data_IF_858467736536
#
_entry.id   IF_858467736536
#
_cell.length_a   1.000
_cell.length_b   1.000
_cell.length_c   1.000
_cell.angle_alpha   90.00
_cell.angle_beta   90.00
_cell.angle_gamma   90.00
#
_symmetry.space_group_name_H-M   'P 1'
#
loop_
_entity.id
_entity.type
_entity.pdbx_description
1 polymer ?
#
# COMPACT_ATOMS: atom_id res chain seq x y z
N UNK A 1 -21.68 30.16 56.35
CA UNK A 1 -20.43 30.35 56.20
C UNK A 1 -19.83 28.72 56.08
N UNK A 2 -20.72 27.79 56.45
CA UNK A 2 -21.09 26.73 56.01
C UNK A 2 -21.23 26.18 54.79
N UNK A 3 -22.02 27.04 53.50
CA UNK A 3 -22.21 27.05 52.48
C UNK A 3 -21.12 26.93 51.05
N UNK A 4 -20.10 27.93 52.00
CA UNK A 4 -19.09 28.51 51.21
C UNK A 4 -17.79 27.82 51.06
N UNK A 5 -17.48 26.66 52.45
CA UNK A 5 -16.94 25.91 51.99
C UNK A 5 -17.47 24.56 51.55
N UNK A 6 -18.25 24.34 51.04
CA UNK A 6 -18.46 22.66 50.68
C UNK A 6 -18.38 23.06 48.86
N UNK A 7 -18.35 24.50 48.44
CA UNK A 7 -18.43 25.08 47.24
C UNK A 7 -17.15 24.61 46.44
N UNK A 8 -16.13 24.77 47.66
CA UNK A 8 -14.61 24.99 47.62
C UNK A 8 -14.06 23.78 47.44
N UNK A 9 -14.89 22.78 47.72
CA UNK A 9 -14.38 21.39 48.33
C UNK A 9 -14.96 20.76 46.78
N UNK A 10 -15.79 21.06 46.05
CA UNK A 10 -16.45 20.29 45.25
C UNK A 10 -16.00 20.96 43.90
N UNK A 11 -15.48 22.11 44.26
CA UNK A 11 -14.58 22.88 42.87
C UNK A 11 -13.40 22.14 42.51
N UNK A 12 -12.30 22.28 44.06
CA UNK A 12 -11.32 21.61 44.13
C UNK A 12 -10.99 20.06 43.75
N UNK A 13 -12.48 19.76 43.92
CA UNK A 13 -12.25 17.80 43.35
C UNK A 13 -12.59 17.80 41.75
N UNK A 14 -13.21 18.68 41.31
CA UNK A 14 -13.84 18.75 40.19
C UNK A 14 -12.33 19.00 39.38
N UNK A 15 -11.06 20.04 40.36
CA UNK A 15 -10.62 20.31 39.39
C UNK A 15 -9.17 19.38 39.52
N UNK A 16 -9.26 18.11 40.76
CA UNK A 16 -8.26 17.25 40.59
C UNK A 16 -8.56 16.41 39.41
N UNK A 17 -10.50 15.86 39.26
CA UNK A 17 -10.93 15.43 38.10
C UNK A 17 -10.51 15.72 36.94
N UNK A 18 -10.41 16.79 36.82
CA UNK A 18 -10.06 17.04 35.35
C UNK A 18 -7.97 16.92 35.33
N UNK A 19 -7.48 16.94 36.09
CA UNK A 19 -6.50 16.92 35.87
C UNK A 19 -5.91 15.36 35.43
N UNK A 20 -6.58 14.16 35.45
CA UNK A 20 -6.28 13.24 35.60
C UNK A 20 -6.42 12.37 34.64
N UNK A 21 -6.86 13.06 33.31
CA UNK A 21 -7.68 12.01 32.35
C UNK A 21 -7.10 13.02 30.65
N UNK A 22 -5.44 12.82 31.07
CA UNK A 22 -4.60 12.44 29.93
C UNK A 22 -4.27 11.55 29.72
N UNK A 23 -4.84 10.61 28.91
CA UNK A 23 -4.19 9.04 29.19
C UNK A 23 -2.95 9.41 27.97
N UNK A 24 -1.78 9.41 28.42
CA UNK A 24 -0.87 10.11 27.33
C UNK A 24 -0.89 8.80 25.94
N UNK A 25 -1.31 9.25 25.15
CA UNK A 25 -1.32 8.33 23.70
C UNK A 25 -0.41 7.84 23.83
N UNK A 26 0.11 6.08 23.66
CA UNK A 26 0.81 5.73 23.15
C UNK A 26 1.17 5.74 21.93
N UNK A 27 2.74 5.94 21.55
CA UNK A 27 3.55 6.39 20.04
C UNK A 27 2.95 5.03 19.96
N UNK A 28 3.16 4.63 18.46
CA UNK A 28 2.83 3.24 17.88
C UNK A 28 3.82 3.32 17.18
N UNK A 29 4.91 2.34 17.55
CA UNK A 29 6.13 1.76 16.34
C UNK A 29 6.19 0.50 15.61
N UNK A 30 6.01 0.47 14.56
CA UNK A 30 6.09 -0.73 13.71
C UNK A 30 7.24 -1.48 13.15
N UNK A 31 7.17 -2.85 13.76
CA UNK A 31 8.63 -3.66 13.49
C UNK A 31 8.93 -3.43 12.07
N UNK A 32 10.17 -2.90 11.96
CA UNK A 32 11.20 -2.88 10.77
C UNK A 32 10.98 -1.19 10.45
N UNK A 33 10.46 -0.47 10.86
CA UNK A 33 10.33 0.68 10.62
C UNK A 33 11.34 1.64 11.64
N UNK A 34 11.63 2.91 11.53
CA UNK A 34 11.97 3.78 12.73
C UNK A 34 10.80 4.05 13.44
N UNK A 35 11.31 4.34 14.85
CA UNK A 35 10.40 5.51 15.72
C UNK A 35 10.92 6.83 16.24
N UNK A 36 10.07 7.40 16.32
CA UNK A 36 10.75 8.43 16.73
C UNK A 36 10.43 8.79 17.99
N UNK A 37 11.09 9.19 18.96
CA UNK A 37 10.27 9.19 20.62
C UNK A 37 10.82 10.58 20.94
N UNK A 38 9.86 11.27 20.96
CA UNK A 38 10.17 13.13 21.32
C UNK A 38 9.77 13.70 22.19
N UNK A 39 10.63 14.54 22.95
CA UNK A 39 11.22 15.33 24.06
C UNK A 39 11.39 16.26 23.81
N UNK A 40 10.40 17.67 24.47
CA UNK A 40 10.98 19.07 23.72
C UNK A 40 10.92 19.43 25.20
N UNK A 41 12.02 20.41 25.46
CA UNK A 41 12.07 20.88 26.97
C UNK A 41 12.77 22.33 26.93
N UNK A 42 12.31 24.03 26.29
CA UNK A 42 12.52 24.89 26.47
C UNK A 42 13.00 25.37 27.53
N UNK A 43 13.24 24.95 28.81
CA UNK A 43 13.83 24.96 30.00
C UNK A 43 15.54 25.10 29.58
N UNK A 44 15.98 24.34 28.93
CA UNK A 44 17.43 23.67 28.61
C UNK A 44 17.96 25.40 28.26
N UNK A 45 17.46 26.43 27.56
CA UNK A 45 17.95 27.66 27.10
C UNK A 45 18.67 28.67 28.34
N UNK A 46 18.10 28.40 29.15
CA UNK A 46 18.37 29.11 30.72
C UNK A 46 19.77 27.77 31.16
N UNK A 47 19.73 26.88 30.51
CA UNK A 47 20.59 25.77 31.69
C UNK A 47 21.94 25.34 31.18
N UNK A 48 21.90 25.90 29.75
CA UNK A 48 23.02 25.31 28.82
C UNK A 48 24.26 25.23 29.57
N UNK A 49 24.93 26.18 30.42
CA UNK A 49 26.15 26.30 31.35
C UNK A 49 26.10 25.14 32.36
N UNK A 50 25.15 25.18 33.02
CA UNK A 50 24.83 23.95 33.57
C UNK A 50 24.68 22.04 33.32
N UNK A 51 24.17 22.11 32.36
CA UNK A 51 24.10 20.88 31.83
C UNK A 51 25.83 20.15 31.20
N UNK A 52 25.32 19.04 31.86
CA UNK A 52 26.78 18.16 31.98
C UNK A 52 26.43 16.99 31.22
N UNK A 53 25.24 16.31 31.15
CA UNK A 53 24.73 14.79 30.22
C UNK A 53 23.25 14.83 30.25
N UNK A 54 22.86 14.16 29.42
CA UNK A 54 21.77 13.55 28.78
C UNK A 54 21.69 12.17 28.98
N UNK A 55 20.37 11.38 29.33
CA UNK A 55 20.33 10.07 29.59
C UNK A 55 18.53 9.67 29.14
N UNK A 56 18.36 8.77 28.27
CA UNK A 56 17.29 8.14 27.88
C UNK A 56 17.64 6.72 28.67
N UNK A 57 16.07 6.59 29.16
CA UNK A 57 16.33 5.15 30.49
C UNK A 57 15.21 4.17 29.94
N UNK A 58 14.86 3.12 29.39
CA UNK A 58 14.06 2.34 29.29
C UNK A 58 13.63 1.64 30.74
N UNK A 59 12.75 1.69 31.78
CA UNK A 59 12.42 1.50 32.68
C UNK A 59 13.61 1.97 33.59
N UNK A 60 14.67 0.89 34.37
CA UNK A 60 16.08 1.08 34.95
C UNK A 60 17.19 1.15 34.19
N UNK A 61 17.15 0.97 32.83
CA UNK A 61 18.48 0.52 32.11
C UNK A 61 18.66 1.63 31.24
N UNK A 62 19.46 2.33 31.51
CA UNK A 62 20.21 3.39 30.25
C UNK A 62 20.54 3.18 28.73
N UNK A 63 19.73 3.27 28.02
CA UNK A 63 19.62 3.10 26.51
C UNK A 63 20.65 3.95 25.82
N UNK A 64 20.92 5.39 26.24
CA UNK A 64 21.54 6.07 25.44
C UNK A 64 21.97 7.45 26.71
N UNK A 65 23.17 7.79 26.12
CA UNK A 65 23.71 9.22 26.65
C UNK A 65 24.28 9.76 26.16
N UNK A 66 24.21 10.82 26.36
CA UNK A 66 24.85 12.32 25.64
C UNK A 66 25.88 13.19 27.02
N UNK A 67 26.92 13.25 26.45
CA UNK A 67 28.02 14.46 27.58
C UNK A 67 27.80 15.10 26.60
N UNK A 68 27.64 16.63 27.40
CA UNK A 68 27.95 17.49 27.02
C UNK A 68 29.52 18.43 27.22
N UNK A 69 30.02 18.00 28.06
CA UNK A 69 31.38 18.57 29.07
C UNK A 69 32.30 18.54 28.01
N UNK A 70 32.77 17.63 27.12
CA UNK A 70 33.63 17.68 26.47
C UNK A 70 33.25 18.09 24.83
N UNK A 71 33.67 19.11 24.19
CA UNK A 71 33.17 19.93 22.91
C UNK A 71 33.20 18.53 21.79
N UNK A 72 33.34 17.23 22.29
CA UNK A 72 33.09 15.95 21.10
C UNK A 72 31.56 15.49 21.61
N UNK A 73 30.33 15.21 21.32
CA UNK A 73 29.91 14.25 21.35
C UNK A 73 30.05 12.87 21.34
N UNK A 74 30.56 12.55 22.58
CA UNK A 74 30.64 10.72 23.22
C UNK A 74 29.55 10.52 23.16
N UNK A 75 29.04 10.00 21.91
CA UNK A 75 27.69 9.27 22.30
C UNK A 75 27.69 7.77 22.71
N UNK A 76 28.06 7.08 23.56
CA UNK A 76 28.20 6.17 24.27
C UNK A 76 26.68 5.67 23.85
N UNK A 77 26.44 4.82 22.83
CA UNK A 77 25.17 4.56 22.82
C UNK A 77 25.78 2.48 23.32
N UNK A 78 24.73 3.09 24.48
CA UNK A 78 24.47 1.59 24.90
C UNK A 78 24.01 0.73 23.65
N UNK A 79 23.15 0.67 23.12
CA UNK A 79 22.33 -0.08 22.69
C UNK A 79 22.89 0.57 21.08
N UNK A 80 22.98 -0.26 19.81
CA UNK A 80 23.15 -0.39 18.76
C UNK A 80 22.50 -0.31 17.90
N UNK A 81 20.81 0.41 18.57
CA UNK A 81 19.68 0.59 17.47
C UNK A 81 18.89 2.13 17.92
N UNK A 82 19.99 2.85 18.76
CA UNK A 82 19.60 4.33 19.44
C UNK A 82 20.42 5.00 18.32
N UNK A 83 19.43 6.41 17.98
CA UNK A 83 19.95 7.36 17.85
C UNK A 83 19.75 8.93 18.34
N UNK A 84 20.11 10.08 18.56
CA UNK A 84 19.62 11.01 18.80
C UNK A 84 19.72 12.12 17.86
N UNK A 85 18.43 13.05 17.82
CA UNK A 85 18.76 14.41 16.53
C UNK A 85 20.17 15.31 17.40
N UNK A 86 20.71 15.85 16.49
CA UNK A 86 22.27 16.38 16.92
C UNK A 86 22.08 17.62 17.46
N UNK A 87 20.78 18.59 17.30
CA UNK A 87 20.65 19.36 16.94
C UNK A 87 20.27 20.16 18.49
N UNK A 88 21.16 19.22 19.63
CA UNK A 88 20.98 19.73 21.02
C UNK A 88 22.57 20.42 21.37
N UNK A 89 22.21 20.89 22.34
CA UNK A 89 21.45 21.33 23.25
C UNK A 89 20.88 22.60 22.82
N UNK A 90 20.91 23.54 22.44
CA UNK A 90 20.24 24.78 22.06
C UNK A 90 18.74 24.83 21.45
N UNK A 91 18.62 24.12 20.94
CA UNK A 91 16.94 23.64 20.07
C UNK A 91 16.07 23.48 21.26
N UNK A 92 16.22 22.80 22.54
CA UNK A 92 15.49 21.88 23.16
C UNK A 92 14.74 20.88 22.79
N UNK A 93 15.21 20.29 21.54
CA UNK A 93 14.60 19.33 21.19
C UNK A 93 15.43 18.02 21.08
N UNK A 94 14.90 16.76 21.98
CA UNK A 94 15.48 15.73 22.18
C UNK A 94 14.93 14.39 21.93
N UNK A 95 15.08 14.53 20.61
CA UNK A 95 14.21 13.18 19.91
C UNK A 95 15.28 12.26 19.88
N UNK A 96 15.05 10.91 20.40
CA UNK A 96 15.29 9.29 20.20
C UNK A 96 15.02 8.50 19.06
N UNK A 97 15.41 8.32 18.31
CA UNK A 97 15.00 7.28 17.02
C UNK A 97 15.65 6.25 17.74
N UNK A 98 14.86 5.24 17.57
CA UNK A 98 14.82 3.45 18.10
C UNK A 98 14.76 3.03 16.61
N UNK A 99 15.65 2.23 16.34
CA UNK A 99 15.63 1.01 15.15
C UNK A 99 15.44 -0.35 15.61
N UNK A 100 14.99 -1.12 14.49
CA UNK A 100 14.92 -2.54 14.47
C UNK A 100 14.06 -3.05 16.32
N UNK A 101 13.02 -2.67 16.13
CA UNK A 101 12.31 -2.56 16.93
C UNK A 101 11.92 -4.45 17.47
N UNK A 102 11.64 -4.59 18.76
CA UNK A 102 10.93 -5.85 19.16
C UNK A 102 9.95 -5.89 20.14
N UNK A 103 9.00 -6.61 20.09
CA UNK A 103 7.51 -6.30 20.68
C UNK A 103 7.96 -5.94 22.11
N UNK A 104 9.42 -6.44 22.81
CA UNK A 104 9.89 -6.28 24.29
C UNK A 104 9.92 -4.83 24.17
N UNK A 105 10.72 -4.06 23.56
CA UNK A 105 10.77 -2.88 23.12
C UNK A 105 8.86 -1.89 23.78
N UNK A 106 7.97 -2.40 23.65
CA UNK A 106 6.98 -1.63 23.56
C UNK A 106 6.55 -1.52 25.48
N UNK A 107 7.42 -0.04 26.21
CA UNK A 107 7.41 0.10 27.41
C UNK A 107 7.36 1.62 27.66
N UNK A 108 7.59 2.02 28.70
CA UNK A 108 7.62 3.43 28.89
C UNK A 108 9.07 3.97 29.15
N UNK A 109 9.52 5.15 28.21
CA UNK A 109 11.17 5.36 27.86
C UNK A 109 10.50 7.02 29.02
N UNK A 110 12.28 7.65 29.29
CA UNK A 110 12.10 8.42 30.35
C UNK A 110 13.75 9.43 29.79
N UNK A 111 12.95 10.39 29.33
CA UNK A 111 14.16 11.24 29.41
C UNK A 111 14.98 12.33 30.66
N UNK A 112 16.08 12.00 31.56
CA UNK A 112 16.52 12.60 31.83
C UNK A 112 17.86 13.60 31.76
N UNK A 113 17.71 15.00 32.61
CA UNK A 113 18.77 16.18 32.00
C UNK A 113 19.55 15.65 33.72
N UNK A 114 21.25 15.42 33.27
CA UNK A 114 22.32 16.04 34.47
C UNK A 114 22.86 17.31 34.66
N UNK A 115 22.95 17.93 35.38
CA UNK A 115 22.97 19.31 36.00
C UNK A 115 23.90 18.94 37.00
N UNK A 116 25.17 20.38 37.28
CA UNK A 116 25.85 19.67 37.95
C UNK A 116 25.61 18.98 39.43
N UNK A 117 24.93 19.43 40.12
CA UNK A 117 24.15 19.02 41.40
C UNK A 117 22.88 17.95 41.44
N UNK A 118 22.07 18.82 40.15
CA UNK A 118 20.51 17.29 40.20
C UNK A 118 20.56 16.94 39.23
N UNK A 119 19.68 16.16 39.09
CA UNK A 119 19.05 15.62 37.94
C UNK A 119 17.69 15.85 37.75
N UNK A 120 16.97 15.91 36.38
CA UNK A 120 15.95 16.25 36.31
C UNK A 120 14.79 15.19 35.52
N UNK A 121 13.99 14.77 35.56
CA UNK A 121 12.91 14.33 34.75
C UNK A 121 12.31 15.12 33.92
N UNK A 122 12.63 15.49 33.19
CA UNK A 122 12.16 16.07 31.67
C UNK A 122 10.85 15.31 30.98
N UNK A 123 10.49 14.05 30.43
CA UNK A 123 9.28 13.69 29.73
C UNK A 123 9.48 12.51 29.85
N UNK A 124 8.28 11.68 30.08
CA UNK A 124 8.05 9.86 29.61
C UNK A 124 7.76 9.80 28.77
N UNK A 125 7.89 9.08 27.56
CA UNK A 125 7.37 8.74 26.66
C UNK A 125 6.69 6.93 26.24
N UNK A 126 5.91 6.68 26.37
CA UNK A 126 5.03 4.95 26.19
C UNK A 126 5.06 5.18 24.79
N UNK A 127 5.65 3.71 24.46
CA UNK A 127 6.12 3.22 23.26
C UNK A 127 5.02 1.78 23.75
N UNK A 128 4.04 1.58 22.30
CA UNK A 128 3.60 0.11 21.79
C UNK A 128 3.83 0.32 20.24
N UNK A 129 3.91 -1.42 20.28
CA UNK A 129 4.38 -1.64 18.84
C UNK A 129 3.37 -2.48 18.14
N UNK A 130 3.70 -2.21 17.17
CA UNK A 130 2.36 -3.22 15.97
C UNK A 130 2.95 -3.97 14.89
N UNK A 131 2.52 -5.15 14.16
CA UNK A 131 3.10 -5.51 13.30
C UNK A 131 2.13 -5.62 12.24
N UNK A 132 2.04 -5.23 11.11
CA UNK A 132 1.10 -5.95 9.50
C UNK A 132 1.07 -7.28 9.87
N UNK A 133 -0.21 -7.32 9.22
CA UNK A 133 -0.05 -9.02 8.64
C UNK A 133 0.07 -9.48 7.30
N UNK A 134 0.63 -10.28 7.11
CA UNK A 134 1.07 -10.99 5.66
C UNK A 134 0.23 -11.82 5.31
N UNK A 135 0.36 -12.30 4.34
CA UNK A 135 0.17 -13.16 3.31
C UNK A 135 -1.15 -14.23 3.34
N UNK A 136 -1.94 -12.82 3.61
CA UNK A 136 -3.52 -13.00 3.83
C UNK A 136 -4.29 -13.39 2.33
N UNK A 137 -4.62 -14.55 2.73
CA UNK A 137 -5.44 -15.83 1.67
C UNK A 137 -7.03 -16.09 2.03
N UNK A 138 -7.72 -16.30 0.74
CA UNK A 138 -8.79 -17.23 1.41
C UNK A 138 -9.39 -18.47 -0.08
N UNK A 139 -9.35 -19.19 0.74
CA UNK A 139 -9.63 -20.61 -0.03
C UNK A 139 -10.89 -21.08 -0.05
N UNK A 140 -11.44 -21.42 -1.22
CA UNK A 140 -12.70 -21.42 -1.00
C UNK A 140 -12.94 -23.59 -0.98
N UNK A 141 -13.71 -23.69 -0.76
CA UNK A 141 -13.73 -25.87 -0.69
C UNK A 141 -14.94 -25.59 -1.02
N UNK A 142 -15.60 -26.52 -2.14
CA UNK A 142 -16.76 -27.02 -2.34
C UNK A 142 -16.72 -28.50 -1.96
N UNK A 143 -17.59 -28.67 -0.99
CA UNK A 143 -17.82 -30.12 -0.26
C UNK A 143 -19.06 -30.63 -0.96
N UNK A 144 -18.35 -31.88 -1.86
CA UNK A 144 -18.81 -32.54 -3.06
C UNK A 144 -20.23 -33.26 -2.62
N UNK A 145 -20.14 -33.64 -1.17
CA UNK A 145 -21.40 -34.48 -0.38
C UNK A 145 -22.62 -32.77 0.00
N UNK A 146 -22.54 -32.14 -0.04
CA UNK A 146 -23.11 -31.04 1.33
C UNK A 146 -23.57 -29.26 0.63
N UNK A 147 -25.17 -29.09 0.79
CA UNK A 147 -24.83 -27.64 0.47
C UNK A 147 -24.30 -26.73 1.11
N UNK A 148 -22.94 -26.95 1.68
CA UNK A 148 -22.49 -25.88 2.05
C UNK A 148 -20.91 -25.99 1.61
N UNK A 149 -20.69 -24.42 1.50
CA UNK A 149 -19.14 -23.80 0.78
C UNK A 149 -18.83 -23.61 2.48
N UNK A 150 -17.48 -24.37 2.01
CA UNK A 150 -16.36 -24.08 3.08
C UNK A 150 -15.18 -23.15 2.70
N UNK A 151 -15.15 -21.58 3.12
CA UNK A 151 -14.45 -20.70 3.25
C UNK A 151 -13.00 -20.44 3.83
N UNK A 152 -11.72 -20.64 4.18
CA UNK A 152 -10.91 -20.59 4.76
C UNK A 152 -9.98 -19.67 4.46
N UNK A 153 -9.84 -18.29 5.63
CA UNK A 153 -9.42 -17.07 5.12
C UNK A 153 -8.02 -17.54 6.35
N UNK A 154 -6.49 -17.51 5.70
CA UNK A 154 -5.36 -17.63 6.74
C UNK A 154 -4.67 -16.10 6.88
N UNK A 155 -3.74 -15.69 7.65
CA UNK A 155 -3.14 -14.79 7.89
C UNK A 155 -1.66 -14.99 8.89
N UNK A 156 -0.65 -14.63 8.53
CA UNK A 156 0.15 -14.65 9.26
C UNK A 156 0.85 -13.47 9.97
N UNK A 157 1.90 -13.35 11.11
CA UNK A 157 2.77 -12.37 11.76
C UNK A 157 2.31 -11.40 11.98
N UNK A 158 0.90 -10.84 12.53
CA UNK A 158 0.92 -10.00 12.95
C UNK A 158 0.62 -9.43 14.41
N UNK A 159 0.60 -8.75 14.99
CA UNK A 159 0.33 -8.06 16.13
C UNK A 159 0.17 -6.44 16.48
N UNK A 160 -0.65 -6.33 17.06
CA UNK A 160 -1.32 -7.16 18.01
C UNK A 160 -2.35 -8.23 17.64
N UNK A 161 -3.02 -9.27 18.43
CA UNK A 161 -4.32 -9.73 17.70
C UNK A 161 -5.29 -9.04 17.22
N UNK A 162 -5.96 -9.41 15.59
CA UNK A 162 -7.10 -8.07 15.01
C UNK A 162 -8.31 -9.04 15.40
N UNK A 163 -9.27 -7.38 15.02
CA UNK A 163 -10.63 -8.01 14.91
C UNK A 163 -11.06 -8.82 13.80
N UNK A 164 -11.54 -9.91 13.04
CA UNK A 164 -11.95 -10.16 12.20
C UNK A 164 -13.02 -10.33 11.87
N UNK A 165 -13.97 -10.43 10.74
CA UNK A 165 -15.26 -10.19 10.07
C UNK A 165 -15.07 -10.68 8.73
N UNK A 166 -16.18 -11.29 8.36
CA UNK A 166 -16.41 -11.66 6.90
C UNK A 166 -18.11 -10.98 6.69
N UNK A 167 -17.60 -10.59 5.15
CA UNK A 167 -18.70 -9.91 4.35
C UNK A 167 -19.13 -10.89 3.53
N UNK A 168 -20.19 -10.85 2.93
CA UNK A 168 -21.53 -11.19 1.54
C UNK A 168 -21.80 -10.10 1.14
N UNK A 169 -21.31 -10.55 -0.70
CA UNK A 169 -22.09 -9.15 -1.49
C UNK A 169 -21.54 -7.74 -1.11
N UNK A 170 -20.16 -7.67 -0.34
CA UNK A 170 -19.91 -6.13 -0.08
C UNK A 170 -20.57 -5.96 1.54
N UNK A 171 -22.13 -6.06 1.92
CA UNK A 171 -22.90 -5.79 2.62
C UNK A 171 -23.26 -6.60 3.56
N UNK A 172 -23.37 -7.97 3.45
CA UNK A 172 -23.95 -8.82 4.84
C UNK A 172 -22.67 -9.41 5.26
N UNK A 173 -23.27 -9.65 6.52
CA UNK A 173 -22.62 -10.00 8.19
C UNK A 173 -22.78 -11.81 7.85
N UNK A 174 -22.36 -12.44 7.66
CA UNK A 174 -22.74 -13.73 8.15
C UNK A 174 -22.98 -14.26 9.80
N UNK A 175 -23.87 -15.33 10.04
CA UNK A 175 -24.37 -15.69 11.40
C UNK A 175 -23.13 -15.41 12.15
N UNK A 176 -23.40 -15.33 13.38
CA UNK A 176 -21.44 -15.76 13.80
C UNK A 176 -21.38 -17.27 14.40
N UNK A 177 -22.41 -18.16 14.38
CA UNK A 177 -22.43 -19.94 14.73
C UNK A 177 -21.92 -20.23 13.20
N UNK A 178 -21.65 -19.16 12.14
CA UNK A 178 -20.77 -19.94 10.89
C UNK A 178 -19.69 -19.80 10.70
N UNK A 179 -19.04 -19.18 11.70
CA UNK A 179 -17.83 -18.81 11.70
C UNK A 179 -17.16 -19.48 13.11
N UNK A 180 -15.86 -19.98 12.76
CA UNK A 180 -14.71 -20.40 13.43
C UNK A 180 -13.95 -19.36 13.55
N UNK A 181 -12.67 -18.76 14.20
CA UNK A 181 -11.84 -18.50 14.48
C UNK A 181 -10.95 -19.01 15.35
N UNK A 182 -9.66 -19.17 15.08
CA UNK A 182 -8.04 -20.27 15.35
C UNK A 182 -7.26 -18.82 15.66
N UNK A 183 -6.98 -18.22 16.45
CA UNK A 183 -5.65 -17.59 16.48
C UNK A 183 -4.58 -18.51 17.35
N UNK A 184 -3.43 -18.41 16.89
CA UNK A 184 -2.48 -18.97 17.18
C UNK A 184 -1.38 -18.31 17.39
N UNK A 185 0.00 -18.40 18.82
CA UNK A 185 0.66 -17.23 18.81
C UNK A 185 2.10 -18.19 18.81
N UNK A 186 2.74 -17.60 18.07
CA UNK A 186 4.00 -18.16 17.62
C UNK A 186 4.75 -17.94 18.86
N UNK A 187 5.51 -19.01 19.34
CA UNK A 187 5.90 -19.08 21.07
C UNK A 187 7.69 -18.09 20.93
N UNK A 188 8.10 -18.36 19.72
CA UNK A 188 9.57 -17.64 19.46
C UNK A 188 9.15 -15.92 19.26
N UNK A 189 8.60 -15.89 18.51
CA UNK A 189 7.80 -14.28 17.60
C UNK A 189 6.95 -13.70 18.74
N UNK A 190 6.11 -14.17 19.39
CA UNK A 190 4.54 -13.80 19.68
C UNK A 190 3.87 -13.16 19.36
N UNK A 191 4.20 -13.25 17.70
CA UNK A 191 3.06 -12.48 16.44
C UNK A 191 2.23 -13.62 16.33
N UNK A 192 1.05 -13.36 15.58
CA UNK A 192 -0.08 -14.32 15.65
C UNK A 192 -0.26 -14.83 14.13
N UNK A 193 -0.62 -15.72 13.96
CA UNK A 193 -1.42 -16.65 12.60
C UNK A 193 -2.71 -16.64 13.12
N UNK A 194 -3.26 -16.65 12.19
CA UNK A 194 -4.89 -16.80 12.08
C UNK A 194 -5.45 -17.81 11.34
N UNK A 195 -6.39 -18.47 11.67
CA UNK A 195 -6.95 -19.00 10.95
C UNK A 195 -8.85 -19.20 11.27
N UNK A 196 -9.70 -18.84 9.80
CA UNK A 196 -10.99 -18.21 10.11
C UNK A 196 -11.58 -18.44 8.92
N UNK A 197 -12.70 -19.63 9.75
CA UNK A 197 -13.18 -21.07 8.75
C UNK A 197 -14.71 -20.36 8.58
N UNK A 198 -15.22 -19.67 7.32
CA UNK A 198 -16.71 -19.23 7.15
C UNK A 198 -17.59 -20.57 6.60
N UNK A 199 -18.27 -21.26 6.99
CA UNK A 199 -19.38 -22.60 6.86
C UNK A 199 -20.35 -22.41 6.55
N UNK A 200 -20.88 -21.91 5.21
CA UNK A 200 -22.49 -21.63 4.60
C UNK A 200 -22.78 -22.26 3.55
N UNK A 201 -23.98 -22.28 2.97
CA UNK A 201 -24.71 -22.11 1.78
C UNK A 201 -24.98 -20.74 1.36
N UNK A 202 -24.11 -20.90 0.21
CA UNK A 202 -24.36 -20.08 -0.95
C UNK A 202 -23.96 -20.16 -2.48
N UNK A 203 -24.76 -19.03 -3.02
CA UNK A 203 -24.17 -19.21 -4.49
C UNK A 203 -22.99 -19.50 -5.06
N UNK A 204 -22.60 -20.54 -5.90
CA UNK A 204 -21.24 -20.34 -6.79
C UNK A 204 -20.76 -19.38 -6.97
N UNK A 205 -21.48 -18.10 -7.58
CA UNK A 205 -20.95 -16.61 -7.96
C UNK A 205 -21.09 -15.73 -7.19
N UNK A 206 -21.60 -16.17 -5.58
CA UNK A 206 -21.43 -14.87 -4.19
C UNK A 206 -19.76 -14.54 -4.26
N UNK A 207 -20.24 -13.53 -4.00
CA UNK A 207 -18.49 -12.70 -3.22
C UNK A 207 -18.64 -12.73 -2.55
N UNK A 208 -17.60 -13.17 -1.81
CA UNK A 208 -16.95 -13.30 0.29
C UNK A 208 -15.94 -12.84 0.45
N UNK A 209 -15.54 -12.24 1.37
CA UNK A 209 -14.77 -10.78 1.66
C UNK A 209 -14.38 -11.23 2.87
N UNK A 210 -13.23 -11.80 3.31
CA UNK A 210 -12.57 -11.18 4.97
C UNK A 210 -12.01 -10.30 5.48
N UNK A 211 -12.01 -9.48 6.19
CA UNK A 211 -11.66 -8.52 6.75
C UNK A 211 -10.69 -8.50 7.98
N UNK A 212 -9.61 -8.18 8.12
CA UNK A 212 -8.75 -8.51 9.32
C UNK A 212 -8.68 -6.69 9.59
N UNK A 213 -8.92 -6.49 10.54
CA UNK A 213 -8.55 -4.56 11.52
C UNK A 213 -7.51 -5.09 12.61
N UNK A 214 -6.81 -4.23 12.44
CA UNK A 214 -5.58 -4.14 12.70
C UNK A 214 -5.57 -2.87 13.59
N UNK A 215 -6.61 -2.37 14.71
CA UNK A 215 -6.26 -1.17 15.38
C UNK A 215 -5.57 -0.26 16.05
N UNK A 216 -4.71 -1.29 16.21
CA UNK A 216 -3.51 -0.28 16.70
C UNK A 216 -2.68 0.58 15.00
N UNK A 217 -2.73 -0.35 14.17
CA UNK A 217 -2.18 0.54 13.00
C UNK A 217 -3.25 1.22 12.40
N UNK A 218 -4.01 1.40 12.68
CA UNK A 218 -5.73 1.93 12.12
C UNK A 218 -5.89 1.29 10.39
N UNK A 219 -5.71 -0.07 10.20
CA UNK A 219 -5.04 -0.88 9.20
C UNK A 219 -6.27 -1.78 8.99
N UNK A 220 -7.05 -1.70 7.38
CA UNK A 220 -7.98 -2.89 7.24
C UNK A 220 -7.16 -3.65 6.06
N UNK A 221 -7.29 -4.68 6.39
CA UNK A 221 -6.69 -5.77 5.05
C UNK A 221 -8.41 -6.67 4.76
N UNK A 222 -8.69 -6.26 3.57
CA UNK A 222 -9.76 -7.40 3.03
C UNK A 222 -9.15 -7.60 1.85
N UNK A 223 -9.39 -9.42 2.24
CA UNK A 223 -9.43 -10.13 1.24
C UNK A 223 -10.87 -10.80 0.27
N UNK A 224 -10.39 -10.51 -1.04
CA UNK A 224 -12.29 -11.15 -1.63
C UNK A 224 -11.87 -12.05 -2.48
N UNK A 225 -12.65 -13.19 -1.95
CA UNK A 225 -13.00 -14.49 -2.92
C UNK A 225 -13.91 -14.23 -3.97
N UNK A 226 -13.97 -14.47 -4.91
CA UNK A 226 -14.87 -14.27 -6.06
C UNK A 226 -15.30 -15.11 -6.02
N UNK A 227 -16.47 -15.53 -6.71
CA UNK A 227 -17.42 -16.59 -6.90
C UNK A 227 -16.78 -17.09 -8.06
N UNK A 228 -17.29 -18.54 -8.54
CA UNK A 228 -16.83 -18.60 -9.70
C UNK A 228 -17.80 -18.47 -11.26
N UNK A 229 -17.24 -17.18 -11.10
CA UNK A 229 -18.51 -17.01 -12.64
C UNK A 229 -17.91 -18.46 -13.62
N UNK A 230 -19.63 -18.79 -13.70
CA UNK A 230 -19.38 -19.53 -14.26
C UNK A 230 -19.13 -19.11 -15.83
N UNK A 231 -17.92 -19.65 -16.57
CA UNK A 231 -17.51 -19.15 -17.68
C UNK A 231 -18.23 -19.75 -18.94
N UNK A 232 -19.71 -19.40 -18.68
CA UNK A 232 -20.37 -20.24 -19.86
C UNK A 232 -20.54 -18.44 -21.20
N UNK A 233 -20.22 -17.43 -20.32
CA UNK A 233 -20.49 -16.20 -21.21
C UNK A 233 -19.05 -15.86 -22.28
N UNK A 234 -18.19 -16.15 -21.60
CA UNK A 234 -16.79 -15.22 -22.13
C UNK A 234 -16.11 -16.68 -23.72
N UNK A 235 -16.21 -17.89 -23.42
CA UNK A 235 -16.28 -18.39 -24.57
C UNK A 235 -16.99 -18.44 -25.57
N UNK A 236 -18.01 -18.26 -25.73
CA UNK A 236 -18.75 -17.81 -26.85
C UNK A 236 -18.73 -16.22 -27.79
N UNK A 237 -18.43 -15.13 -26.49
CA UNK A 237 -18.28 -13.95 -27.20
C UNK A 237 -16.81 -13.81 -27.85
N UNK A 238 -15.62 -14.16 -27.00
CA UNK A 238 -14.36 -15.12 -27.56
C UNK A 238 -13.83 -15.28 -28.95
N UNK A 239 -14.94 -16.79 -29.69
CA UNK A 239 -15.20 -17.48 -30.50
C UNK A 239 -15.67 -17.19 -31.51
N UNK A 240 -16.99 -15.94 -31.07
CA UNK A 240 -17.98 -14.89 -32.49
C UNK A 240 -16.62 -14.06 -32.78
N UNK A 241 -16.27 -13.19 -31.60
CA UNK A 241 -15.09 -12.31 -32.13
C UNK A 241 -14.05 -12.89 -32.98
N UNK A 242 -13.53 -14.22 -33.10
CA UNK A 242 -12.58 -14.80 -33.35
C UNK A 242 -13.07 -15.10 -35.04
N UNK A 243 -14.38 -15.60 -35.26
CA UNK A 243 -14.76 -16.16 -36.30
C UNK A 243 -15.42 -14.59 -37.25
N UNK A 244 -15.70 -13.75 -36.28
CA UNK A 244 -16.30 -12.25 -37.36
C UNK A 244 -14.92 -11.53 -37.65
N UNK A 245 -14.02 -11.87 -36.88
CA UNK A 245 -12.35 -11.07 -37.42
C UNK A 245 -11.68 -11.72 -38.69
N UNK A 246 -12.14 -13.14 -38.24
CA UNK A 246 -11.42 -14.27 -39.56
C UNK A 246 -12.47 -13.84 -41.31
N UNK A 247 -13.92 -13.97 -40.79
CA UNK A 247 -14.74 -13.73 -42.15
C UNK A 247 -14.26 -12.67 -42.49
N UNK A 248 -13.96 -11.14 -42.16
CA UNK A 248 -13.94 -9.90 -42.04
C UNK A 248 -12.58 -9.76 -43.22
N UNK A 249 -10.99 -10.50 -42.13
CA UNK A 249 -10.60 -10.77 -43.34
C UNK A 249 -10.00 -11.57 -44.56
N UNK A 250 -11.07 -12.26 -44.69
CA UNK A 250 -11.47 -12.84 -45.74
C UNK A 250 -12.09 -12.31 -46.38
N UNK A 251 -13.10 -11.31 -46.21
CA UNK A 251 -13.94 -10.51 -47.65
C UNK A 251 -12.73 -9.24 -47.93
N UNK A 252 -12.27 -9.17 -47.26
CA UNK A 252 -11.35 -7.63 -47.41
C UNK A 252 -10.23 -8.40 -48.68
N UNK A 253 -9.57 -9.57 -47.94
CA UNK A 253 -8.91 -10.26 -49.24
C UNK A 253 -9.34 -10.39 -50.35
N UNK A 254 -10.44 -10.95 -50.47
CA UNK A 254 -11.38 -10.84 -51.76
C UNK A 254 -11.46 -10.01 -52.28
N UNK A 255 -12.11 -8.68 -51.73
CA UNK A 255 -12.39 -7.68 -52.34
C UNK A 255 -10.70 -6.97 -53.09
N UNK A 256 -9.29 -6.98 -52.25
CA UNK A 256 -8.19 -6.63 -52.80
C UNK A 256 -7.74 -7.68 -54.24
N UNK A 257 -8.14 -8.65 -53.76
CA UNK A 257 -7.98 -9.64 -54.81
C UNK A 257 -8.59 -9.11 -56.43
N UNK A 258 -10.04 -8.89 -56.15
CA UNK A 258 -10.79 -8.64 -56.94
C UNK A 258 -10.26 -7.35 -58.02
N UNK A 259 -10.22 -6.20 -57.50
CA UNK A 259 -9.94 -5.20 -57.22
C UNK A 259 -8.21 -5.21 -58.49
N UNK A 260 -7.55 -6.21 -57.61
CA UNK A 260 -6.07 -5.91 -58.75
C UNK A 260 -6.27 -7.38 -60.04
N UNK A 261 -7.42 -7.82 -60.23
CA UNK A 261 -8.06 -8.55 -61.17
C UNK A 261 -8.47 -7.59 -62.10
N UNK A 262 -9.10 -6.87 -61.98
CA UNK A 262 -9.91 -5.65 -62.45
C UNK A 262 -8.96 -4.50 -63.29
N UNK A 263 -7.87 -4.29 -62.00
CA UNK A 263 -6.72 -3.68 -62.69
C UNK A 263 -5.79 -4.57 -64.08
N UNK A 264 -6.06 -5.73 -64.15
CA UNK A 264 -4.75 -6.33 -64.80
C UNK A 264 -5.31 -6.78 -65.86
N UNK A 265 -6.91 -6.39 -65.76
CA UNK A 265 -8.33 -6.50 -67.09
C UNK A 265 -7.71 -5.40 -68.08
N UNK A 266 -7.70 -4.15 -66.63
CA UNK A 266 -7.89 -3.00 -67.80
C UNK A 266 -6.96 -2.51 -68.47
N UNK A 267 -5.44 -2.61 -67.42
CA UNK A 267 -4.26 -2.76 -68.32
C UNK A 267 -4.26 -3.48 -69.63
N UNK A 268 -4.71 -4.64 -69.58
CA UNK A 268 -4.37 -5.58 -71.06
C UNK A 268 -5.44 -4.92 -71.74
N UNK A 269 -6.92 -4.29 -71.62
CA UNK A 269 -7.53 -3.84 -72.60
C UNK A 269 -6.92 -2.29 -72.96
N UNK A 270 -6.03 -1.25 -72.07
CA UNK A 270 -5.71 -0.44 -72.69
C UNK A 270 -4.64 -0.73 -73.37
N UNK A 271 -3.83 -1.67 -73.40
CA UNK A 271 -2.73 -2.34 -74.41
C UNK A 271 -3.26 -3.18 -75.24
N UNK A 272 -4.68 -3.65 -75.33
CA UNK A 272 -5.21 -3.89 -76.80
C UNK A 272 -5.21 -2.87 -77.23
N UNK A 273 -6.01 -1.86 -77.02
CA UNK A 273 -6.70 -0.31 -78.08
C UNK A 273 -5.45 0.34 -78.40
N UNK A 274 -4.11 0.39 -77.45
CA UNK A 274 -2.54 0.80 -77.54
C UNK A 274 -2.23 -0.21 -79.01
N UNK A 275 -2.11 -1.01 -79.18
CA UNK A 275 -2.07 -2.10 -80.19
C UNK A 275 -2.68 -1.73 -81.60
N UNK A 276 -4.05 -1.41 -81.51
CA UNK A 276 -4.81 -1.30 -82.62
C UNK A 276 -4.84 0.18 -82.94
N UNK A 277 -4.67 0.79 -82.41
CA UNK A 277 -4.46 2.64 -82.94
C UNK A 277 -2.97 2.87 -83.44
N UNK A 278 -2.06 1.72 -83.30
CA UNK A 278 -0.24 1.91 -83.57
C UNK A 278 -0.12 1.29 -85.03
N UNK A 279 -1.92 1.12 -85.85
CA UNK A 279 -1.25 0.38 -87.21
C UNK A 279 -1.70 1.53 -88.52
N UNK A 280 -1.69 2.81 -88.19
CA UNK A 280 -1.73 3.92 -89.15
C UNK A 280 -1.41 5.13 -88.29
N UNK A 281 -0.26 5.49 -88.99
CA UNK A 281 0.38 6.95 -88.19
C UNK A 281 1.11 7.34 -87.79
N UNK A 282 2.44 7.22 -87.85
CA UNK A 282 4.18 7.68 -87.66
C UNK A 282 3.55 8.23 -86.20
N UNK A 283 4.63 7.33 -85.35
CA UNK A 283 4.97 6.96 -83.86
C UNK A 283 6.39 8.32 -84.09
N UNK A 284 5.87 9.22 -83.58
CA UNK A 284 7.59 10.63 -83.70
C UNK A 284 7.52 11.35 -82.40
N UNK A 285 6.31 11.82 -81.62
CA UNK A 285 6.23 12.76 -81.20
C UNK A 285 5.62 12.98 -79.25
N UNK A 286 4.81 11.64 -79.39
CA UNK A 286 4.23 11.32 -77.97
C UNK A 286 5.00 11.21 -76.74
N UNK A 287 6.47 10.45 -77.31
CA UNK A 287 6.68 9.41 -76.24
C UNK A 287 8.01 10.87 -75.41
N UNK A 288 7.99 12.01 -76.02
CA UNK A 288 8.61 13.00 -75.61
C UNK A 288 8.12 14.02 -74.30
N UNK A 289 6.83 13.73 -74.53
CA UNK A 289 5.52 14.66 -73.34
C UNK A 289 5.62 13.73 -72.07
N UNK A 290 5.48 12.29 -72.18
CA UNK A 290 5.13 11.68 -71.25
C UNK A 290 6.35 11.08 -70.05
N UNK A 291 7.71 11.18 -70.83
CA UNK A 291 9.04 11.48 -70.41
C UNK A 291 9.33 12.68 -69.20
N UNK A 292 8.45 13.57 -69.88
CA UNK A 292 8.85 15.09 -69.10
C UNK A 292 7.82 15.01 -68.32
N UNK A 293 6.62 14.62 -67.98
CA UNK A 293 5.48 14.45 -67.28
C UNK A 293 6.09 13.41 -66.17
N UNK A 294 6.89 12.31 -65.90
CA UNK A 294 7.25 11.59 -64.95
C UNK A 294 8.43 12.00 -64.46
N UNK A 295 9.05 12.89 -64.71
CA UNK A 295 10.35 13.41 -64.18
C UNK A 295 9.50 14.53 -63.44
N UNK A 296 8.99 15.52 -63.89
CA UNK A 296 8.37 16.57 -62.85
C UNK A 296 7.89 16.02 -61.55
N UNK A 297 7.13 14.89 -61.52
CA UNK A 297 6.82 14.11 -60.34
C UNK A 297 7.93 13.46 -59.45
N UNK A 298 8.77 13.24 -59.75
CA UNK A 298 10.07 12.60 -59.07
C UNK A 298 11.09 13.89 -58.53
N UNK A 299 10.64 14.92 -58.02
CA UNK A 299 11.11 16.11 -57.76
C UNK A 299 10.88 17.42 -56.99
N UNK A 300 9.25 16.50 -56.14
CA UNK A 300 9.15 17.27 -55.17
C UNK A 300 9.34 16.88 -53.91
N UNK A 301 9.84 17.73 -53.01
CA UNK A 301 10.55 17.36 -51.53
C UNK A 301 9.69 16.54 -50.36
N UNK A 302 9.65 15.50 -50.03
CA UNK A 302 9.10 14.88 -49.01
C UNK A 302 8.41 16.20 -48.27
N UNK A 303 7.37 16.20 -47.77
CA UNK A 303 7.68 17.58 -45.99
C UNK A 303 7.37 16.14 -45.29
N UNK A 304 8.22 16.20 -44.16
CA UNK A 304 7.52 15.41 -42.99
C UNK A 304 6.75 16.31 -42.08
N UNK A 305 5.29 15.23 -41.58
CA UNK A 305 4.64 15.63 -40.45
C UNK A 305 5.16 14.14 -39.38
#
# INVERSE_FOLDING_TARGET
>A
MITVMENTYVCALLLTSLIMSQADECIVGVIGENVQLPCIYDGVKNMTSLLLSSEWKRHVEVIHTTNWTKQQEDTQNVSRSTTVSSSVPNSGDFIMVLRGKRLSDARHYSFHLKLQENCILVCTVCLTVAVHFSNTTVLRENIVNGEKTLLVFNTRGGFPAPNIYWIINHTQRPPKTTIITYVNTLPKSQLYNITSVLSINISPDTVIACVIDNDMLNEMLTTTNYGVKSNIEDGWLSKYLWMFSTVLCVVVFLLVAASLCYQRKLDRDIKRRKHFSCGDYSCSEENKLIVMDMKLWASLPETDV
#
